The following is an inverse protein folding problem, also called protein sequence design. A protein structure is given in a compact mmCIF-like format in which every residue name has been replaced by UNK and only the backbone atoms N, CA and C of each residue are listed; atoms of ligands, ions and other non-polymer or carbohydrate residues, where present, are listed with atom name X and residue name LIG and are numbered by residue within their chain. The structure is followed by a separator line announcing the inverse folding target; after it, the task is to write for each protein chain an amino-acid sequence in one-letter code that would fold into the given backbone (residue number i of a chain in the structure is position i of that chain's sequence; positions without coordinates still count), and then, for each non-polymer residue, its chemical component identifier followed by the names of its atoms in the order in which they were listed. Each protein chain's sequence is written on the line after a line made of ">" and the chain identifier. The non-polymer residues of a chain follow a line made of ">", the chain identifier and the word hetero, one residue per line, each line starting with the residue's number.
data_IF_085668404695
#
_entry.id   IF_085668404695
#
_cell.length_a   1.000
_cell.length_b   1.000
_cell.length_c   1.000
_cell.angle_alpha   90.00
_cell.angle_beta   90.00
_cell.angle_gamma   90.00
#
_symmetry.space_group_name_H-M   'P 1'
#
loop_
_entity.id
_entity.type
_entity.pdbx_description
1 polymer ?
#
# COMPACT_ATOMS: atom_id res chain seq x y z
N UNK A 1 14.46 17.67 -6.91
CA UNK A 1 13.76 16.93 -7.72
C UNK A 1 13.75 15.49 -7.56
N UNK A 2 15.29 15.24 -7.05
CA UNK A 2 15.52 13.82 -6.35
C UNK A 2 15.15 13.31 -4.52
N UNK A 3 14.86 14.79 -3.98
CA UNK A 3 14.38 14.78 -2.90
C UNK A 3 12.82 14.34 -2.92
N UNK A 4 12.05 14.43 -3.35
CA UNK A 4 10.35 14.30 -3.52
C UNK A 4 10.19 13.01 -4.59
N UNK A 5 10.95 12.66 -5.08
CA UNK A 5 11.41 10.94 -5.55
C UNK A 5 11.63 10.51 -4.17
N UNK A 6 12.81 10.19 -3.19
CA UNK A 6 12.99 9.67 -2.11
C UNK A 6 11.18 9.61 -1.26
N UNK A 7 11.37 10.75 -0.89
CA UNK A 7 9.83 11.13 -0.44
C UNK A 7 8.62 10.40 -0.49
N UNK A 8 8.29 10.15 -2.28
CA UNK A 8 7.35 9.43 -2.88
C UNK A 8 7.57 7.80 -2.18
N UNK A 9 8.48 7.21 -2.83
CA UNK A 9 9.18 5.94 -2.50
C UNK A 9 9.06 5.39 -0.91
N UNK A 10 9.78 6.22 0.17
CA UNK A 10 9.06 5.96 1.24
C UNK A 10 7.67 6.10 1.78
N UNK A 11 6.71 7.08 1.02
CA UNK A 11 5.03 6.84 1.29
C UNK A 11 4.77 5.51 0.64
N UNK A 12 5.26 5.20 -0.56
CA UNK A 12 4.71 3.40 -0.95
C UNK A 12 5.22 2.68 -0.37
N UNK A 13 6.47 2.72 0.24
CA UNK A 13 6.85 1.94 1.48
C UNK A 13 5.64 1.67 2.41
N UNK A 14 5.62 2.66 3.13
CA UNK A 14 5.22 2.94 4.69
C UNK A 14 3.90 2.65 4.28
N UNK A 15 3.06 2.68 2.83
CA UNK A 15 1.50 2.49 2.68
C UNK A 15 1.03 0.81 2.33
N UNK A 16 2.45 0.31 1.79
CA UNK A 16 2.66 -1.52 1.62
C UNK A 16 2.86 -2.12 3.05
N UNK A 17 3.82 -2.13 3.98
CA UNK A 17 3.47 -2.03 4.99
C UNK A 17 1.96 -1.75 6.01
N UNK A 18 1.70 -0.17 5.97
CA UNK A 18 0.35 -0.25 6.66
C UNK A 18 -1.01 -1.84 5.54
N UNK A 19 -0.99 -1.81 4.23
CA UNK A 19 -1.96 -2.58 3.94
C UNK A 19 -1.75 -3.75 4.48
N UNK A 20 -0.50 -4.83 4.12
CA UNK A 20 -0.53 -6.00 5.64
C UNK A 20 -0.75 -6.28 6.43
N UNK A 21 -0.49 -4.70 7.43
CA UNK A 21 -0.76 -4.80 8.89
C UNK A 21 -2.19 -4.58 9.02
N UNK A 22 -2.96 -3.71 7.99
CA UNK A 22 -4.05 -3.23 8.43
C UNK A 22 -5.50 -3.18 7.36
N UNK A 23 -5.12 -4.99 6.54
CA UNK A 23 -6.21 -4.95 5.28
C UNK A 23 -7.50 -5.00 5.84
N UNK A 24 -8.25 -5.29 7.19
CA UNK A 24 -9.85 -4.91 7.54
C UNK A 24 -9.47 -3.50 7.49
N UNK A 25 -8.91 -2.23 7.84
CA UNK A 25 -9.57 -0.93 7.93
C UNK A 25 -9.39 -0.61 6.47
N UNK A 26 -8.47 -1.13 5.56
CA UNK A 26 -8.01 -0.62 3.95
C UNK A 26 -9.79 -1.20 3.80
N UNK A 27 -9.33 -2.61 3.66
CA UNK A 27 -11.03 -3.17 3.15
C UNK A 27 -12.41 -2.48 3.16
N UNK A 28 -12.64 -1.77 4.46
CA UNK A 28 -13.49 -0.77 5.04
C UNK A 28 -13.87 0.23 4.31
N UNK A 29 -12.53 0.86 4.13
CA UNK A 29 -12.48 1.74 3.49
C UNK A 29 -12.63 1.60 2.01
N UNK A 30 -11.81 1.30 1.47
CA UNK A 30 -12.58 0.88 0.24
C UNK A 30 -14.07 0.29 -0.03
N UNK A 31 -14.69 -0.03 0.96
CA UNK A 31 -16.33 -0.68 0.73
C UNK A 31 -16.72 0.45 1.97
N UNK A 32 -16.54 2.17 1.67
CA UNK A 32 -17.25 3.02 2.54
C UNK A 32 -18.07 3.93 1.15
N UNK A 33 -19.47 3.39 1.94
CA UNK A 33 -20.29 3.90 0.79
C UNK A 33 -21.49 2.45 0.46
N UNK A 34 -21.25 1.29 0.67
CA UNK A 34 -21.65 -0.34 0.51
C UNK A 34 -22.81 -0.30 1.64
N UNK A 35 -23.64 -1.25 1.37
CA UNK A 35 -24.51 -1.23 2.36
C UNK A 35 -23.82 -2.22 3.72
N UNK A 36 -22.98 -2.76 3.17
CA UNK A 36 -22.16 -3.88 3.66
C UNK A 36 -20.39 -3.18 3.64
N UNK A 37 -20.15 -2.74 4.74
CA UNK A 37 -19.05 -2.24 4.54
C UNK A 37 -17.87 -3.36 5.40
N UNK A 38 -17.91 -4.08 6.05
CA UNK A 38 -17.36 -5.24 5.65
C UNK A 38 -16.73 -5.84 4.48
N UNK A 39 -15.49 -6.05 5.11
CA UNK A 39 -14.60 -6.46 3.57
C UNK A 39 -14.74 -7.93 4.16
N UNK A 40 -14.69 -9.21 2.50
CA UNK A 40 -14.55 -9.94 2.18
C UNK A 40 -13.31 -10.72 2.71
N UNK A 41 -13.57 -12.22 3.01
CA UNK A 41 -12.12 -13.09 3.21
C UNK A 41 -10.72 -12.46 2.23
N UNK A 42 -11.80 -12.47 0.93
CA UNK A 42 -10.84 -12.81 -0.37
C UNK A 42 -10.36 -11.46 -0.21
N UNK A 43 -11.11 -10.61 -0.08
CA UNK A 43 -10.63 -9.00 -0.12
C UNK A 43 -9.65 -8.58 1.05
N UNK A 44 -9.35 -9.28 1.89
CA UNK A 44 -8.57 -9.17 3.40
C UNK A 44 -7.05 -9.50 2.30
N UNK A 45 -7.35 -10.85 1.88
CA UNK A 45 -6.08 -11.64 1.50
C UNK A 45 -5.43 -11.11 -0.12
N UNK A 46 -6.51 -10.19 -0.71
CA UNK A 46 -5.91 -9.59 -1.88
C UNK A 46 -5.31 -8.15 -1.47
N UNK A 47 -5.96 -7.55 -0.20
CA UNK A 47 -4.71 -6.30 0.22
C UNK A 47 -3.56 -6.63 0.76
N UNK A 48 -3.69 -7.96 1.83
CA UNK A 48 -2.04 -8.22 2.40
C UNK A 48 -1.40 -8.92 1.89
N UNK A 49 -2.03 -9.80 0.60
CA UNK A 49 -0.46 -10.39 0.39
C UNK A 49 -0.33 -10.28 -1.16
N UNK A 50 -0.92 -9.68 -1.89
CA UNK A 50 -1.15 -8.66 -3.22
C UNK A 50 -1.05 -7.58 -3.46
N UNK A 51 -1.48 -6.44 -2.69
CA UNK A 51 -1.59 -5.17 -2.79
C UNK A 51 -0.49 -4.49 -1.90
N UNK A 52 -0.74 -5.24 -0.73
CA UNK A 52 0.56 -4.34 0.34
C UNK A 52 1.94 -4.44 -0.52
N UNK A 53 2.37 -6.00 -0.60
CA UNK A 53 3.32 -6.38 -1.07
C UNK A 53 4.28 -5.93 -2.42
N UNK A 54 3.38 -5.33 -3.14
CA UNK A 54 3.41 -4.79 -4.79
C UNK A 54 3.96 -3.01 -4.30
N UNK A 55 2.87 -2.78 -3.18
CA UNK A 55 3.16 -1.46 -3.20
C UNK A 55 4.31 -1.12 -2.52
N UNK A 56 4.59 -1.97 -1.53
CA UNK A 56 6.05 -1.57 -1.11
C UNK A 56 7.09 -2.01 -1.92
N UNK A 57 7.00 -2.82 -2.56
CA UNK A 57 8.05 -3.52 -3.70
C UNK A 57 8.50 -1.96 -4.91
N UNK A 58 7.17 -1.71 -4.96
CA UNK A 58 7.07 -0.61 -6.31
C UNK A 58 7.98 0.55 -4.95
N UNK A 59 7.68 1.12 -3.96
CA UNK A 59 8.04 2.17 -3.35
C UNK A 59 9.21 2.10 -2.61
N UNK A 60 9.97 0.68 -2.44
CA UNK A 60 11.53 0.95 -2.26
C UNK A 60 12.41 0.70 -3.74
N UNK A 61 11.50 0.49 -4.71
CA UNK A 61 12.42 0.39 -5.89
C UNK A 61 12.39 2.15 -6.59
N UNK A 62 11.26 2.92 -6.26
CA UNK A 62 11.60 4.03 -6.47
C UNK A 62 12.56 4.87 -5.81
N UNK A 63 12.72 4.34 -4.71
CA UNK A 63 13.47 5.00 -3.56
C UNK A 63 15.03 4.33 -3.67
N UNK A 64 15.31 3.39 -4.08
CA UNK A 64 16.60 2.75 -4.80
C UNK A 64 17.19 3.85 -6.00
N UNK A 65 16.03 4.02 -6.88
CA UNK A 65 16.68 4.84 -8.46
C UNK A 65 16.73 6.28 -7.80
N UNK A 66 15.86 6.53 -6.91
CA UNK A 66 16.25 8.21 -6.84
C UNK A 66 17.55 8.40 -5.89
N UNK A 67 17.91 7.38 -5.32
CA UNK A 67 19.07 7.44 -4.40
C UNK A 67 20.24 6.96 -5.70
N UNK A 68 20.06 6.30 -6.77
CA UNK A 68 21.00 5.96 -7.45
C UNK A 68 21.13 6.92 -8.85
N UNK A 69 20.45 7.35 -9.34
CA UNK A 69 20.54 8.41 -10.39
C UNK A 69 20.66 9.95 -9.74
#
# INVERSE_FOLDING_TARGET
>A
MREGYVAMGLVFVALGLLMMAYPRRLGRFRNRGAVDSEPTSGLKKQIRYLGGPLVLVLGAWLTVLALSG
#
